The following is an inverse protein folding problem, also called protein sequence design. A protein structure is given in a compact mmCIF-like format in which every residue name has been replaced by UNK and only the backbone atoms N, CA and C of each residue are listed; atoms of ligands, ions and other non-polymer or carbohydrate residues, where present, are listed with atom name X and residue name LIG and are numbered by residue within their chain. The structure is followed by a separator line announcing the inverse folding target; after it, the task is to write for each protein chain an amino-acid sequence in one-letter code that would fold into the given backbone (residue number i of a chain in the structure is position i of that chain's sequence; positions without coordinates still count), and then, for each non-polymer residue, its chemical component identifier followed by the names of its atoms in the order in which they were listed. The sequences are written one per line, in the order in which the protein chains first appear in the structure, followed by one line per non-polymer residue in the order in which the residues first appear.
data_IF_091206327276
#
_entry.id   IF_091206327276
#
_cell.length_a   1.000
_cell.length_b   1.000
_cell.length_c   1.000
_cell.angle_alpha   90.00
_cell.angle_beta   90.00
_cell.angle_gamma   90.00
#
_symmetry.space_group_name_H-M   'P 1'
#
loop_
_entity.id
_entity.type
_entity.pdbx_description
1 polymer ?
#
# COMPACT_ATOMS: atom_id res chain seq x y z
N UNK A 1 17.47 -36.44 -7.42
CA UNK A 1 17.05 -34.97 -8.56
C UNK A 1 16.25 -33.95 -7.58
N UNK A 2 16.81 -32.55 -7.36
CA UNK A 2 16.00 -31.64 -6.97
C UNK A 2 15.00 -31.05 -7.57
N UNK A 3 13.90 -31.00 -6.67
CA UNK A 3 12.70 -31.16 -7.34
C UNK A 3 12.43 -28.87 -7.93
N UNK A 4 11.85 -28.34 -8.72
CA UNK A 4 11.71 -27.02 -8.52
C UNK A 4 10.72 -26.40 -7.51
N UNK A 5 10.78 -24.90 -7.31
CA UNK A 5 10.20 -24.44 -6.44
C UNK A 5 8.65 -24.81 -6.04
N UNK A 6 7.64 -24.85 -7.53
CA UNK A 6 6.88 -25.23 -7.37
C UNK A 6 5.98 -26.80 -7.56
N UNK A 7 6.44 -27.66 -7.41
CA UNK A 7 6.51 -28.78 -7.10
C UNK A 7 7.08 -28.68 -5.74
N UNK A 8 8.06 -28.16 -4.97
CA UNK A 8 8.09 -28.71 -3.69
C UNK A 8 6.94 -27.67 -2.80
N UNK A 9 6.53 -26.84 -3.28
CA UNK A 9 5.44 -25.87 -2.72
C UNK A 9 4.29 -26.65 -2.58
N UNK A 10 3.53 -27.65 -3.74
CA UNK A 10 2.80 -28.04 -4.02
C UNK A 10 2.61 -29.60 -3.43
N UNK A 11 3.81 -29.89 -3.08
CA UNK A 11 3.98 -31.47 -2.12
C UNK A 11 3.91 -30.96 -0.51
N UNK A 12 4.10 -30.14 0.05
CA UNK A 12 3.85 -29.44 1.23
C UNK A 12 2.46 -29.17 1.22
N UNK A 13 2.02 -28.54 0.34
CA UNK A 13 0.64 -28.22 0.88
C UNK A 13 -0.33 -29.32 0.80
N UNK A 14 0.13 -30.24 -0.22
CA UNK A 14 -0.66 -31.63 -0.15
C UNK A 14 -0.74 -32.52 0.78
N UNK A 15 0.74 -32.43 1.29
CA UNK A 15 0.52 -33.49 2.62
C UNK A 15 0.24 -32.42 3.94
N UNK A 16 0.42 -31.31 4.01
CA UNK A 16 -0.14 -31.01 4.82
C UNK A 16 -1.70 -30.54 5.71
N UNK A 17 -2.10 -30.80 4.17
CA UNK A 17 -3.58 -30.76 3.60
C UNK A 17 -4.27 -29.18 4.10
N UNK A 18 -3.99 -28.53 5.04
CA UNK A 18 -4.31 -27.27 5.52
C UNK A 18 -3.69 -26.11 4.46
N UNK A 19 -4.08 -24.39 4.71
CA UNK A 19 -4.08 -23.42 4.40
C UNK A 19 -2.70 -23.38 5.36
N UNK A 20 -1.32 -22.80 4.51
CA UNK A 20 0.22 -22.38 5.10
C UNK A 20 0.40 -21.00 5.08
N UNK A 21 1.22 -20.43 5.75
CA UNK A 21 1.59 -19.14 5.43
C UNK A 21 2.75 -19.50 4.64
N UNK A 22 3.47 -18.40 3.93
CA UNK A 22 4.24 -18.70 2.79
C UNK A 22 6.00 -18.96 3.18
N UNK A 23 6.11 -18.37 4.55
CA UNK A 23 7.31 -19.23 5.06
C UNK A 23 7.23 -20.42 5.74
N UNK A 24 6.20 -20.86 6.22
CA UNK A 24 6.05 -22.37 6.88
C UNK A 24 6.47 -23.17 5.50
N UNK A 25 5.42 -22.45 4.44
CA UNK A 25 5.80 -23.30 3.47
C UNK A 25 7.33 -23.18 2.80
N UNK A 26 8.05 -22.99 3.06
CA UNK A 26 9.45 -22.43 2.65
C UNK A 26 10.43 -23.62 3.74
N UNK A 27 9.49 -22.90 5.04
CA UNK A 27 10.86 -23.82 5.88
C UNK A 27 10.33 -25.56 5.96
N UNK A 28 8.96 -25.84 5.67
CA UNK A 28 8.95 -27.03 5.59
C UNK A 28 9.60 -28.04 4.12
N UNK A 29 9.39 -27.07 3.09
CA UNK A 29 10.29 -27.37 1.94
C UNK A 29 11.55 -27.68 1.96
N UNK A 30 12.81 -26.80 2.76
CA UNK A 30 13.31 -26.95 3.17
C UNK A 30 13.85 -28.28 3.85
N UNK A 31 13.41 -28.28 5.11
CA UNK A 31 13.74 -29.32 6.07
C UNK A 31 13.21 -30.46 6.20
N UNK A 32 12.29 -30.50 4.73
CA UNK A 32 11.79 -31.73 4.16
C UNK A 32 12.75 -32.79 3.00
N UNK A 33 13.87 -31.78 2.64
CA UNK A 33 14.22 -31.85 1.75
C UNK A 33 13.90 -32.10 0.40
N UNK A 34 13.18 -31.19 0.22
CA UNK A 34 12.34 -31.31 -1.07
C UNK A 34 13.10 -29.53 -2.20
N UNK A 35 13.46 -28.88 -1.89
CA UNK A 35 14.59 -28.21 -2.53
C UNK A 35 15.50 -28.19 -1.05
N UNK A 36 16.56 -27.51 -1.80
CA UNK A 36 17.81 -27.07 -1.78
C UNK A 36 18.13 -25.61 -2.05
N UNK A 37 18.40 -24.51 -1.36
CA UNK A 37 18.84 -23.19 -1.78
C UNK A 37 20.39 -22.83 -1.02
N UNK A 38 20.84 -22.22 -1.84
CA UNK A 38 22.09 -21.21 -1.76
C UNK A 38 21.68 -19.98 -1.43
N UNK A 39 20.81 -19.67 -1.53
CA UNK A 39 19.96 -18.13 -1.48
C UNK A 39 19.76 -17.56 -0.36
N UNK A 40 19.79 -16.48 0.01
CA UNK A 40 19.47 -15.77 1.29
C UNK A 40 17.89 -15.78 1.68
N UNK A 41 16.88 -15.88 1.25
CA UNK A 41 15.20 -15.46 0.93
C UNK A 41 14.99 -16.43 0.45
N UNK A 42 14.68 -17.82 1.05
CA UNK A 42 13.47 -18.89 0.08
C UNK A 42 12.34 -18.47 0.48
N UNK A 43 12.31 -17.85 1.41
CA UNK A 43 10.28 -17.13 1.53
C UNK A 43 9.60 -16.79 0.90
N UNK A 44 10.18 -15.23 0.49
CA UNK A 44 10.36 -14.56 -0.88
C UNK A 44 10.38 -15.40 -2.08
N UNK A 45 11.08 -16.27 -2.06
CA UNK A 45 11.09 -17.20 -3.68
C UNK A 45 9.72 -17.44 -3.70
N UNK A 46 9.34 -18.28 -2.89
CA UNK A 46 8.24 -19.45 -2.86
C UNK A 46 6.74 -18.33 -2.45
N UNK A 47 6.77 -16.88 -1.99
CA UNK A 47 6.20 -16.35 -1.95
C UNK A 47 5.60 -15.67 -3.43
N UNK A 48 6.63 -15.10 -4.46
CA UNK A 48 6.84 -14.70 -5.48
C UNK A 48 6.26 -16.33 -6.48
N UNK A 49 6.94 -17.31 -6.72
CA UNK A 49 6.25 -18.40 -7.36
C UNK A 49 4.63 -18.46 -7.12
N UNK A 50 4.16 -18.69 -5.68
CA UNK A 50 2.58 -18.65 -5.62
C UNK A 50 2.23 -17.46 -6.24
N UNK A 51 2.42 -16.30 -6.47
CA UNK A 51 1.90 -15.42 -6.51
C UNK A 51 1.81 -15.45 -8.30
N UNK A 52 2.95 -14.98 -8.72
CA UNK A 52 3.42 -15.45 -10.14
C UNK A 52 2.38 -16.49 -10.68
N UNK A 53 2.39 -17.72 -10.51
CA UNK A 53 1.47 -19.19 -10.65
C UNK A 53 -0.33 -18.22 -10.64
N UNK A 54 -0.63 -17.58 -9.54
CA UNK A 54 -1.94 -17.36 -9.54
C UNK A 54 -2.07 -15.67 -10.10
N UNK A 55 -1.33 -15.04 -10.77
CA UNK A 55 -1.48 -13.79 -11.71
C UNK A 55 -1.54 -14.50 -12.84
N UNK A 56 -0.96 -15.72 -13.47
CA UNK A 56 -0.35 -15.62 -14.98
C UNK A 56 -1.48 -16.55 -15.52
N UNK A 57 -1.96 -18.13 -14.05
CA UNK A 57 -2.71 -19.04 -14.81
C UNK A 57 -4.11 -18.64 -14.19
N UNK A 58 -4.55 -17.66 -13.21
CA UNK A 58 -5.62 -17.37 -12.82
C UNK A 58 -6.46 -18.54 -12.12
N UNK A 59 -7.59 -19.09 -12.93
CA UNK A 59 -8.35 -20.08 -12.10
C UNK A 59 -8.09 -21.47 -12.38
N UNK A 60 -6.85 -21.02 -13.32
CA UNK A 60 -5.71 -23.40 -13.36
C UNK A 60 -4.61 -22.90 -12.54
N UNK A 61 -4.50 -22.04 -12.02
CA UNK A 61 -3.31 -22.09 -11.02
C UNK A 61 -3.71 -23.10 -9.70
N UNK A 62 -3.16 -24.20 -9.23
CA UNK A 62 -3.19 -24.92 -8.47
C UNK A 62 -3.05 -24.39 -6.93
N UNK A 63 -2.67 -23.11 -6.99
CA UNK A 63 -2.77 -22.40 -5.25
C UNK A 63 -3.73 -21.70 -5.11
N UNK A 64 -4.58 -21.52 -4.09
CA UNK A 64 -5.52 -20.79 -3.61
C UNK A 64 -4.97 -19.84 -2.53
N UNK A 65 -5.19 -18.33 -2.98
CA UNK A 65 -4.97 -17.43 -1.94
C UNK A 65 -5.86 -17.62 -0.72
N UNK A 66 -5.75 -17.83 0.19
CA UNK A 66 -6.93 -18.22 1.61
C UNK A 66 -6.67 -16.75 2.70
N UNK A 67 -6.07 -16.32 2.57
CA UNK A 67 -5.68 -14.59 3.44
C UNK A 67 -4.13 -14.32 3.06
N UNK A 68 -3.55 -13.23 3.62
CA UNK A 68 -2.34 -12.58 3.21
C UNK A 68 -1.17 -13.63 3.37
N UNK A 69 -0.92 -13.73 2.60
CA UNK A 69 0.92 -14.34 3.01
C UNK A 69 -0.06 -16.07 2.63
N UNK A 70 -1.03 -16.57 3.04
CA UNK A 70 -1.49 -17.86 3.42
C UNK A 70 -1.95 -18.37 2.04
N UNK A 71 -1.46 -19.52 1.75
CA UNK A 71 -1.96 -20.54 0.71
C UNK A 71 -2.46 -21.99 0.86
N UNK A 72 -3.11 -22.30 -0.39
CA UNK A 72 -3.61 -23.79 0.19
C UNK A 72 -4.01 -23.87 -1.40
N UNK A 73 -4.08 -25.33 -1.64
CA UNK A 73 -4.13 -26.16 -2.92
C UNK A 73 -5.85 -26.16 -3.11
N UNK A 74 -5.79 -25.85 -4.07
CA UNK A 74 -7.15 -25.52 -5.01
C UNK A 74 -8.11 -26.46 -5.13
N UNK A 75 -7.53 -28.29 -4.68
CA UNK A 75 -8.18 -29.33 -4.84
C UNK A 75 -8.20 -30.09 -3.98
N UNK A 76 -7.53 -29.35 -2.59
CA UNK A 76 -7.47 -30.07 -1.45
C UNK A 76 -9.10 -30.05 -0.73
N UNK A 77 -9.62 -30.89 -0.14
CA UNK A 77 -11.37 -30.87 0.45
C UNK A 77 -11.38 -30.32 1.52
N UNK A 78 -10.70 -28.42 1.53
CA UNK A 78 -10.72 -27.82 2.08
C UNK A 78 -12.38 -27.13 2.12
N UNK A 79 -13.18 -27.59 1.28
CA UNK A 79 -14.43 -26.68 1.26
C UNK A 79 -15.55 -27.64 2.32
N UNK A 80 -14.90 -28.34 3.39
CA UNK A 80 -15.35 -28.68 4.57
C UNK A 80 -14.29 -28.45 5.97
N UNK A 81 -14.23 -27.45 6.42
CA UNK A 81 -13.83 -27.59 7.74
C UNK A 81 -14.79 -26.38 8.26
N UNK A 82 -15.42 -26.36 9.32
CA UNK A 82 -15.96 -25.53 10.34
C UNK A 82 -14.58 -25.45 11.08
N UNK A 83 -14.88 -24.22 11.50
CA UNK A 83 -13.47 -23.40 12.69
C UNK A 83 -13.35 -24.31 13.70
N UNK A 84 -12.46 -24.83 14.75
CA UNK A 84 -12.40 -25.69 15.72
C UNK A 84 -12.78 -24.42 17.00
N UNK A 85 -13.91 -25.06 17.80
CA UNK A 85 -14.64 -24.17 18.50
C UNK A 85 -13.93 -24.36 19.83
N UNK A 86 -13.83 -23.38 20.71
CA UNK A 86 -13.52 -23.39 22.38
C UNK A 86 -14.66 -23.47 22.92
N UNK A 87 -14.58 -24.05 24.05
CA UNK A 87 -15.78 -24.36 24.80
C UNK A 87 -16.72 -23.55 25.60
N UNK A 88 -17.92 -23.49 24.91
CA UNK A 88 -19.02 -22.84 25.59
C UNK A 88 -19.37 -23.13 26.97
N UNK A 89 -19.72 -22.26 27.88
CA UNK A 89 -20.94 -22.69 29.18
C UNK A 89 -21.88 -22.79 28.88
N UNK A 90 -22.89 -23.77 29.03
CA UNK A 90 -24.64 -23.17 28.51
C UNK A 90 -25.16 -22.68 29.64
N UNK A 91 -26.39 -22.19 29.41
CA UNK A 91 -27.52 -22.41 29.64
C UNK A 91 -28.98 -22.12 28.69
N UNK A 92 -29.78 -22.65 28.42
CA UNK A 92 -30.96 -22.99 27.99
C UNK A 92 -31.97 -21.83 27.47
N UNK A 93 -33.01 -22.56 26.46
CA UNK A 93 -33.38 -22.02 25.55
C UNK A 93 -34.92 -21.10 25.17
N UNK A 94 -35.13 -20.69 24.11
CA UNK A 94 -36.37 -19.79 23.46
C UNK A 94 -36.39 -19.85 22.26
N UNK A 95 -37.60 -20.84 21.74
CA UNK A 95 -37.38 -21.07 20.16
C UNK A 95 -38.83 -19.99 19.70
N UNK A 96 -39.11 -20.47 18.38
CA UNK A 96 -38.66 -19.34 16.91
C UNK A 96 -39.73 -18.71 16.36
N UNK A 97 -39.41 -17.51 15.81
CA UNK A 97 -40.43 -16.89 14.43
C UNK A 97 -39.43 -16.64 13.59
N UNK A 98 -39.66 -17.24 12.19
CA UNK A 98 -39.68 -17.27 10.85
C UNK A 98 -40.04 -16.21 10.19
N UNK A 99 -39.19 -15.77 9.25
CA UNK A 99 -39.74 -14.77 8.34
C UNK A 99 -38.46 -14.26 7.19
N UNK A 100 -38.36 -15.30 6.02
CA UNK A 100 -37.60 -15.25 4.78
C UNK A 100 -37.67 -13.48 4.81
N UNK A 101 -36.66 -13.59 4.25
CA UNK A 101 -36.41 -12.39 3.03
C UNK A 101 -34.97 -12.10 1.98
N UNK A 102 -34.80 -12.03 1.29
CA UNK A 102 -33.62 -12.16 -0.05
C UNK A 102 -32.55 -11.46 0.64
N UNK A 103 -31.15 -12.37 1.14
CA UNK A 103 -29.72 -11.55 0.77
C UNK A 103 -29.63 -11.43 -0.14
N UNK A 104 -29.21 -10.01 -0.90
CA UNK A 104 -28.20 -9.45 -1.69
C UNK A 104 -26.96 -10.02 -1.03
N UNK A 105 -25.74 -11.06 -1.53
CA UNK A 105 -24.56 -11.41 -1.12
C UNK A 105 -23.77 -9.96 -1.15
N UNK A 106 -24.17 -8.76 -0.84
CA UNK A 106 -22.18 -8.01 -0.66
C UNK A 106 -21.39 -8.67 -0.04
N UNK A 107 -20.26 -8.71 -0.98
CA UNK A 107 -19.04 -9.46 -0.59
C UNK A 107 -18.67 -8.41 0.53
N UNK A 108 -18.77 -8.16 1.38
CA UNK A 108 -18.21 -7.60 2.57
C UNK A 108 -16.39 -7.52 2.28
N UNK A 109 -15.97 -6.92 1.95
CA UNK A 109 -14.44 -6.46 1.90
C UNK A 109 -14.05 -6.22 3.33
N UNK A 110 -13.48 -7.41 3.79
CA UNK A 110 -12.45 -6.80 5.33
C UNK A 110 -12.21 -5.74 5.07
N UNK A 111 -12.31 -4.42 6.06
CA UNK A 111 -11.96 -3.27 6.30
C UNK A 111 -10.33 -3.54 5.92
N UNK A 112 -9.56 -3.00 5.09
CA UNK A 112 -7.78 -2.79 5.20
C UNK A 112 -7.50 -2.00 6.66
N UNK A 113 -7.15 -3.04 7.16
CA UNK A 113 -6.29 -2.60 8.46
C UNK A 113 -5.15 -1.75 9.09
N UNK A 114 -4.70 -1.05 7.74
CA UNK A 114 -3.95 -0.34 7.64
C UNK A 114 -4.35 0.97 7.88
N UNK A 115 -4.41 1.89 9.15
CA UNK A 115 -4.44 3.46 9.77
C UNK A 115 -4.22 4.14 8.42
N UNK A 116 -3.04 4.14 7.96
CA UNK A 116 -2.44 4.84 6.50
C UNK A 116 -3.25 4.31 5.10
N UNK A 117 -3.78 5.51 4.37
CA UNK A 117 -3.79 4.60 3.31
C UNK A 117 -3.38 4.59 2.07
N UNK A 118 -2.92 6.16 2.27
CA UNK A 118 -1.40 6.57 0.92
C UNK A 118 -0.45 6.51 1.71
N UNK A 119 0.32 7.53 0.74
CA UNK A 119 1.94 7.54 0.66
C UNK A 119 2.72 8.76 -0.07
N UNK A 120 3.60 9.43 0.16
CA UNK A 120 4.33 10.31 -1.23
C UNK A 120 5.35 10.64 -0.37
N UNK A 121 6.21 10.28 -0.64
CA UNK A 121 7.90 10.17 -0.28
C UNK A 121 9.00 11.04 -1.23
N UNK A 122 9.60 11.83 -0.03
CA UNK A 122 10.24 13.29 -0.86
C UNK A 122 10.04 14.32 -1.98
N UNK A 123 8.88 14.59 -1.68
CA UNK A 123 8.31 15.47 -3.40
C UNK A 123 8.50 16.71 -3.06
N UNK A 124 8.66 17.81 -4.53
CA UNK A 124 9.45 18.37 -3.78
C UNK A 124 8.64 19.80 -4.11
N UNK A 125 8.90 20.72 -3.69
CA UNK A 125 8.23 21.80 -3.15
C UNK A 125 7.98 23.02 -4.51
N UNK A 126 8.65 22.53 -5.29
CA UNK A 126 9.05 23.65 -7.13
C UNK A 126 7.99 23.19 -7.76
N UNK A 127 7.35 22.04 -7.86
CA UNK A 127 6.95 21.04 -8.75
C UNK A 127 4.97 21.37 -8.47
N UNK A 128 5.07 22.26 -7.13
CA UNK A 128 3.59 22.53 -6.58
C UNK A 128 3.13 23.78 -6.96
N UNK A 129 2.46 24.65 -7.55
CA UNK A 129 1.81 25.94 -7.64
C UNK A 129 1.51 26.27 -5.95
N UNK A 130 1.61 26.83 -5.39
CA UNK A 130 1.63 27.26 -4.13
C UNK A 130 0.54 28.22 -3.88
N UNK A 131 -0.96 28.11 -3.54
CA UNK A 131 -2.19 29.14 -3.17
C UNK A 131 -2.77 28.91 -1.85
N UNK A 132 -3.75 29.56 -1.54
CA UNK A 132 -4.69 29.17 -0.30
C UNK A 132 -5.46 27.65 -0.31
N UNK A 133 -5.15 27.56 -1.73
CA UNK A 133 -6.04 26.10 -1.87
C UNK A 133 -4.82 25.49 -3.11
N UNK A 134 -3.89 24.99 -2.44
CA UNK A 134 -3.32 24.27 -4.06
C UNK A 134 -3.55 22.95 -3.99
N UNK A 135 -3.37 22.44 -5.47
CA UNK A 135 -3.53 20.83 -5.71
C UNK A 135 -2.16 20.61 -5.52
N UNK A 136 -1.73 19.20 -4.85
CA UNK A 136 -0.90 18.37 -4.52
C UNK A 136 -1.40 17.11 -5.61
N UNK A 137 0.01 16.92 -6.80
CA UNK A 137 -0.79 16.05 -7.24
C UNK A 137 0.17 14.97 -7.62
N UNK A 138 -0.36 13.91 -7.99
CA UNK A 138 0.31 12.55 -7.29
C UNK A 138 -0.17 11.39 -8.24
N UNK A 139 0.47 10.06 -8.76
CA UNK A 139 0.06 9.11 -9.33
C UNK A 139 0.64 7.86 -9.20
N UNK A 140 0.34 6.34 -9.26
CA UNK A 140 0.27 5.27 -8.94
C UNK A 140 1.63 5.03 -9.82
N UNK A 141 1.61 4.99 -11.37
CA UNK A 141 2.57 4.88 -12.34
C UNK A 141 2.61 5.93 -13.28
N UNK A 142 3.62 5.98 -13.98
CA UNK A 142 4.05 7.18 -15.26
C UNK A 142 2.77 7.04 -16.20
N UNK A 143 1.68 6.00 -16.45
CA UNK A 143 0.46 6.12 -17.26
C UNK A 143 -0.75 6.46 -16.47
N UNK A 144 -0.20 6.37 -15.09
CA UNK A 144 -2.34 6.59 -14.17
C UNK A 144 -2.43 8.34 -14.60
N UNK A 145 -3.87 8.26 -14.05
CA UNK A 145 -4.52 9.58 -14.00
C UNK A 145 -3.89 10.07 -12.74
N UNK A 146 -3.49 11.47 -12.75
CA UNK A 146 -3.25 12.12 -11.29
C UNK A 146 -4.32 12.43 -10.71
N UNK A 147 -4.08 12.38 -9.36
CA UNK A 147 -4.86 12.36 -7.88
C UNK A 147 -3.90 13.47 -7.51
N UNK A 148 -5.17 14.37 -7.14
CA UNK A 148 -4.94 15.65 -5.96
C UNK A 148 -5.18 15.37 -4.95
N UNK A 149 -4.02 15.23 -4.27
CA UNK A 149 -3.68 15.76 -2.47
C UNK A 149 -4.02 16.49 -1.69
N UNK A 150 -4.38 17.36 -2.40
CA UNK A 150 -4.07 18.82 -1.71
C UNK A 150 -5.42 18.45 -0.11
N UNK A 151 -6.43 17.91 -0.12
CA UNK A 151 -7.54 17.40 0.48
C UNK A 151 -7.16 16.32 0.99
N UNK A 152 -6.30 16.30 1.37
CA UNK A 152 -5.94 14.77 2.01
C UNK A 152 -5.27 15.29 3.73
N UNK A 153 -5.63 14.32 4.40
CA UNK A 153 -5.59 14.06 6.02
C UNK A 153 -4.49 13.39 6.47
N UNK A 154 -3.66 13.86 7.72
CA UNK A 154 -2.50 12.92 7.85
C UNK A 154 -1.46 13.57 8.55
N UNK A 155 -0.56 13.02 8.70
CA UNK A 155 1.13 13.38 8.93
C UNK A 155 2.11 13.90 7.45
N UNK A 156 2.96 15.18 7.67
CA UNK A 156 3.77 15.52 6.83
C UNK A 156 4.72 15.68 7.43
N UNK A 157 5.58 15.64 6.49
CA UNK A 157 7.41 15.94 7.16
C UNK A 157 7.89 16.74 5.85
N UNK A 158 8.55 17.72 6.31
CA UNK A 158 9.37 19.22 5.69
C UNK A 158 10.80 18.64 5.69
N UNK A 159 11.24 18.87 4.69
CA UNK A 159 13.34 18.62 4.62
C UNK A 159 13.76 19.50 4.18
N UNK A 160 14.63 20.02 4.20
CA UNK A 160 15.91 20.69 3.53
C UNK A 160 16.37 19.61 3.00
N UNK A 161 16.64 19.69 2.05
CA UNK A 161 17.38 18.32 1.29
C UNK A 161 16.85 16.80 1.81
N UNK A 162 17.74 16.49 2.19
CA UNK A 162 17.67 15.05 3.18
C UNK A 162 16.89 15.09 4.61
N UNK A 163 17.40 16.70 5.39
CA UNK A 163 17.38 16.68 6.90
C UNK A 163 15.74 17.47 7.55
N UNK A 164 15.49 16.89 8.16
CA UNK A 164 14.11 17.22 8.59
C UNK A 164 14.36 18.09 9.26
N UNK A 165 13.04 19.21 8.76
CA UNK A 165 13.26 20.46 9.17
C UNK A 165 11.89 20.76 10.26
N UNK A 166 10.91 19.86 9.98
CA UNK A 166 9.51 20.05 10.60
C UNK A 166 8.67 18.62 10.18
N UNK A 167 8.06 18.34 11.46
CA UNK A 167 6.83 17.51 11.09
C UNK A 167 5.67 18.22 11.73
N UNK A 168 4.45 17.85 10.98
CA UNK A 168 3.01 18.55 11.27
C UNK A 168 1.83 17.72 10.45
N UNK A 169 1.10 17.80 11.43
CA UNK A 169 -0.17 17.72 10.95
C UNK A 169 -1.29 18.27 10.35
N UNK A 170 -2.51 17.46 9.25
CA UNK A 170 -3.57 18.24 8.80
C UNK A 170 -4.97 17.11 9.33
N UNK A 171 -4.78 17.52 10.40
CA UNK A 171 -6.78 16.83 10.94
C UNK A 171 -7.46 17.88 10.45
N UNK A 172 -7.68 19.53 11.08
CA UNK A 172 -9.17 20.15 11.02
C UNK A 172 -9.21 21.37 9.36
N UNK A 173 -7.62 21.47 9.12
CA UNK A 173 -7.38 21.62 7.27
C UNK A 173 -6.85 21.03 6.85
N UNK A 174 -7.14 20.57 5.55
CA UNK A 174 -6.28 19.90 4.74
C UNK A 174 -4.63 20.03 4.44
N UNK A 175 -4.40 18.68 3.69
CA UNK A 175 -2.77 18.85 4.43
C UNK A 175 -2.18 20.20 2.97
N UNK A 176 -2.67 20.45 2.00
CA UNK A 176 -2.16 21.14 0.46
C UNK A 176 -2.35 22.57 1.37
N UNK A 177 -3.40 23.13 2.24
CA UNK A 177 -3.73 24.34 3.21
C UNK A 177 -2.28 24.47 3.71
N UNK A 178 -2.23 23.44 4.29
CA UNK A 178 -0.88 23.32 5.72
C UNK A 178 0.17 23.44 5.54
N UNK A 179 0.58 22.91 4.39
CA UNK A 179 1.75 22.47 3.26
C UNK A 179 1.79 24.51 2.63
N UNK A 180 0.83 25.06 2.27
CA UNK A 180 0.68 26.47 1.84
C UNK A 180 1.17 26.96 2.75
N UNK A 181 0.83 27.48 3.90
CA UNK A 181 1.14 28.11 5.03
C UNK A 181 2.78 28.25 6.11
N UNK A 182 2.84 26.87 5.50
CA UNK A 182 4.74 26.55 5.48
C UNK A 182 5.10 27.22 4.41
N UNK A 183 4.95 28.35 3.40
CA UNK A 183 5.95 28.37 2.60
C UNK A 183 5.41 30.53 2.83
N UNK A 184 4.70 30.83 3.77
CA UNK A 184 4.91 32.04 4.01
C UNK A 184 5.12 32.33 5.31
N UNK A 185 5.14 31.17 6.42
CA UNK A 185 5.70 31.51 7.72
C UNK A 185 7.11 31.46 7.69
N UNK A 186 7.86 31.19 9.13
CA UNK A 186 8.64 31.29 9.51
C UNK A 186 9.47 30.10 8.87
N UNK A 187 9.34 29.44 8.45
CA UNK A 187 9.76 27.38 8.09
C UNK A 187 9.75 28.29 5.82
N UNK A 188 9.01 29.40 5.44
CA UNK A 188 9.05 29.53 4.58
C UNK A 188 10.38 29.34 3.12
N UNK A 189 11.71 29.70 3.75
CA UNK A 189 12.77 29.43 3.06
C UNK A 189 13.53 28.34 3.25
N UNK A 190 13.51 27.31 4.28
CA UNK A 190 13.92 26.41 5.39
C UNK A 190 13.67 25.20 4.84
N UNK A 191 12.94 24.82 3.89
CA UNK A 191 12.37 23.31 3.11
C UNK A 191 12.10 23.33 1.90
N UNK A 192 12.45 22.34 0.71
CA UNK A 192 12.59 22.15 -0.57
C UNK A 192 11.85 20.92 -0.79
N UNK A 193 11.91 20.05 0.30
CA UNK A 193 11.03 18.58 -0.50
C UNK A 193 10.16 18.67 0.86
N UNK A 194 8.77 17.44 0.67
CA UNK A 194 7.94 17.23 1.64
C UNK A 194 7.47 15.61 1.53
N UNK A 195 7.81 14.93 2.45
CA UNK A 195 6.99 13.39 2.50
C UNK A 195 5.48 13.71 3.70
N UNK A 196 4.81 12.73 2.92
CA UNK A 196 3.11 12.82 3.78
C UNK A 196 2.75 11.61 4.15
N UNK A 197 1.78 11.17 4.70
CA UNK A 197 0.91 9.88 5.04
C UNK A 197 -0.45 10.48 5.38
N UNK A 198 -1.11 9.98 4.34
CA UNK A 198 -2.50 10.47 4.39
C UNK A 198 -3.72 9.11 5.21
N UNK A 199 -4.59 9.72 5.03
CA UNK A 199 -5.37 8.84 5.84
C UNK A 199 -6.94 8.41 5.04
N UNK A 200 -7.03 9.31 4.21
CA UNK A 200 -8.10 9.21 2.87
C UNK A 200 -7.73 8.25 1.98
N UNK A 201 -8.62 7.45 1.49
CA UNK A 201 -8.58 6.75 0.49
C UNK A 201 -9.03 7.27 -0.81
N UNK A 202 -8.06 6.32 -1.83
CA UNK A 202 -8.26 7.11 -3.74
C UNK A 202 -9.39 6.06 -4.11
N UNK A 203 -10.17 6.49 -4.65
CA UNK A 203 -11.49 5.97 -5.77
C UNK A 203 -10.50 5.36 -6.51
N UNK A 204 -11.07 4.29 -7.89
CA UNK A 204 -11.09 4.44 -8.83
C UNK A 204 -10.83 5.79 -9.96
N UNK A 205 -11.68 6.61 -9.74
CA UNK A 205 -12.06 7.45 -10.19
C UNK A 205 -10.81 8.74 -9.86
N UNK A 206 -9.96 8.57 -8.28
CA UNK A 206 -8.61 8.99 -8.44
C UNK A 206 -9.25 10.79 -7.57
N UNK A 207 -10.64 10.16 -6.99
CA UNK A 207 -11.03 11.27 -5.68
C UNK A 207 -10.78 10.51 -4.36
N UNK A 208 -10.35 11.54 -3.53
CA UNK A 208 -9.95 11.15 -2.05
C UNK A 208 -11.39 11.50 -1.26
N UNK A 209 -11.62 10.12 -0.22
CA UNK A 209 -13.15 9.59 0.35
C UNK A 209 -12.18 9.32 2.22
N UNK A 210 -13.29 9.60 2.59
CA UNK A 210 -12.99 9.24 4.13
C UNK A 210 -13.47 8.09 4.23
N UNK A 211 -12.77 7.02 4.63
CA UNK A 211 -13.59 5.61 5.23
C UNK A 211 -13.32 5.48 6.65
N UNK A 212 -14.38 4.75 7.27
CA UNK A 212 -14.09 4.19 8.54
C UNK A 212 -12.78 3.57 8.83
N UNK A 213 -12.20 4.10 9.86
CA UNK A 213 -11.40 3.60 10.44
C UNK A 213 -10.94 2.27 12.08
N UNK A 214 -11.03 1.01 11.54
CA UNK A 214 -10.92 0.28 12.82
C UNK A 214 -9.46 0.53 13.23
N UNK A 215 -9.13 0.87 14.22
CA UNK A 215 -7.70 0.78 15.18
C UNK A 215 -7.97 -0.17 16.60
N UNK A 216 -7.11 -1.24 15.50
CA UNK A 216 -6.72 -2.11 16.30
C UNK A 216 -4.89 -2.03 17.36
N UNK A 217 -4.98 -2.42 18.31
CA UNK A 217 -3.41 -2.35 18.96
C UNK A 217 -2.54 -3.01 18.13
N UNK A 218 -2.88 -4.00 17.61
CA UNK A 218 -1.91 -4.72 16.49
C UNK A 218 -1.75 -3.69 15.56
N UNK A 219 -2.60 -3.32 14.58
CA UNK A 219 -2.89 -2.16 13.41
C UNK A 219 -2.35 -1.36 13.79
N UNK A 220 -2.29 -0.56 15.16
CA UNK A 220 -1.86 0.87 15.55
C UNK A 220 -0.33 0.81 15.57
N UNK A 221 0.14 -0.61 15.92
CA UNK A 221 1.52 -0.69 16.11
C UNK A 221 2.15 -0.85 15.00
N UNK A 222 1.80 -1.79 14.22
CA UNK A 222 2.18 -1.64 12.75
C UNK A 222 2.40 -0.51 11.96
N UNK A 223 1.47 0.54 12.24
CA UNK A 223 1.30 1.59 11.35
C UNK A 223 2.72 2.50 12.00
N UNK A 224 2.89 2.19 13.37
CA UNK A 224 3.53 3.54 13.68
C UNK A 224 4.96 2.97 13.42
N UNK A 225 5.37 1.47 13.14
CA UNK A 225 6.61 1.24 13.28
C UNK A 225 6.58 0.97 11.50
N UNK A 226 6.13 1.26 11.08
CA UNK A 226 5.92 1.39 9.48
C UNK A 226 6.01 2.93 9.12
N UNK A 227 5.85 4.09 9.59
CA UNK A 227 5.59 5.17 9.23
C UNK A 227 6.80 5.82 9.93
N UNK A 228 7.86 4.74 10.92
CA UNK A 228 9.11 4.95 11.37
C UNK A 228 10.13 4.88 10.82
N UNK A 229 9.66 3.69 10.11
CA UNK A 229 11.08 2.77 8.90
C UNK A 229 10.65 3.88 7.99
N UNK A 230 9.83 4.29 6.99
CA UNK A 230 9.92 5.23 5.83
C UNK A 230 10.03 6.34 6.09
N UNK A 231 9.71 6.89 7.23
CA UNK A 231 10.30 7.97 7.81
C UNK A 231 12.13 8.10 7.99
N UNK A 232 12.54 7.47 8.54
CA UNK A 232 14.17 7.79 9.48
C UNK A 232 14.78 6.87 8.36
N UNK A 233 14.05 6.06 7.35
CA UNK A 233 14.77 4.97 6.43
C UNK A 233 16.22 4.23 7.51
N UNK A 234 16.17 3.72 8.30
CA UNK A 234 17.31 2.94 9.30
C UNK A 234 17.77 1.68 8.60
N UNK A 235 19.48 1.86 8.29
CA UNK A 235 20.54 0.95 7.52
C UNK A 235 19.98 -0.14 8.17
N UNK A 236 19.35 -0.88 8.84
CA UNK A 236 18.81 -2.08 9.58
C UNK A 236 18.07 -2.56 9.25
N UNK A 237 16.77 -2.19 8.60
CA UNK A 237 15.48 -2.04 8.30
C UNK A 237 15.92 -2.34 6.60
N UNK A 238 16.08 -3.66 6.51
CA UNK A 238 16.74 -4.07 4.90
C UNK A 238 15.67 -3.88 3.62
N UNK A 239 13.95 -4.19 4.58
CA UNK A 239 12.52 -4.76 3.68
C UNK A 239 11.97 -3.26 4.34
N UNK A 240 11.54 -2.78 3.60
CA UNK A 240 9.87 -1.96 3.64
C UNK A 240 9.31 -2.88 4.49
N UNK A 241 8.56 -2.58 5.74
CA UNK A 241 7.71 -3.90 6.64
C UNK A 241 6.42 -3.96 5.66
N UNK A 242 6.76 -5.41 5.65
CA UNK A 242 5.68 -6.53 4.87
C UNK A 242 4.56 -6.52 4.85
N UNK A 243 4.71 -5.69 6.68
CA UNK A 243 3.13 -5.73 6.07
C UNK A 243 2.47 -4.19 6.18
N UNK A 244 3.41 -3.38 5.41
CA UNK A 244 2.73 -1.80 4.76
C UNK A 244 2.10 -1.82 3.90
N UNK A 245 0.85 -2.59 3.44
CA UNK A 245 0.23 -2.84 2.60
C UNK A 245 -0.90 -1.06 2.00
N UNK A 246 0.34 -0.03 2.32
CA UNK A 246 0.02 1.00 1.76
C UNK A 246 0.40 1.46 0.25
N UNK A 247 -0.45 2.66 -0.68
CA UNK A 247 -0.34 2.80 -1.82
C UNK A 247 0.88 4.13 -1.86
N UNK A 248 1.67 3.83 -2.35
CA UNK A 248 3.00 4.85 -2.53
C UNK A 248 2.70 6.00 -3.73
N UNK A 249 2.70 7.16 -3.72
CA UNK A 249 2.34 8.21 -5.17
C UNK A 249 3.42 8.91 -5.58
N UNK A 250 4.03 8.00 -6.48
CA UNK A 250 5.17 9.40 -7.13
C UNK A 250 4.62 10.58 -7.57
N UNK A 251 5.34 11.72 -6.76
CA UNK A 251 5.06 13.05 -7.42
C UNK A 251 4.41 13.58 -8.59
N UNK A 252 3.38 13.97 -8.95
CA UNK A 252 3.32 14.41 -10.60
C UNK A 252 3.24 15.99 -10.67
N UNK A 253 3.94 16.46 -11.35
CA UNK A 253 4.11 18.22 -12.26
C UNK A 253 2.82 18.78 -12.07
N UNK A 254 2.34 19.83 -11.22
CA UNK A 254 1.38 20.37 -11.71
C UNK A 254 1.08 21.04 -12.90
N UNK A 255 -0.14 21.09 -13.79
CA UNK A 255 -0.29 20.99 -15.69
C UNK A 255 -0.15 22.34 -15.57
N UNK A 256 -0.09 23.58 -14.33
CA UNK A 256 0.21 24.97 -14.84
C UNK A 256 1.44 25.08 -15.21
N UNK A 257 1.95 24.31 -14.06
CA UNK A 257 3.78 24.71 -14.26
C UNK A 257 4.47 24.18 -15.85
N UNK A 258 4.09 22.99 -16.33
CA UNK A 258 4.01 21.96 -17.38
C UNK A 258 3.84 23.50 -18.65
N UNK A 259 2.67 23.71 -18.30
CA UNK A 259 2.07 24.14 -19.68
C UNK A 259 2.87 25.61 -19.82
N UNK A 260 3.08 26.49 -18.86
CA UNK A 260 4.08 27.55 -18.55
C UNK A 260 6.03 27.39 -18.90
N UNK A 261 6.12 26.21 -18.97
CA UNK A 261 7.31 25.86 -19.52
C UNK A 261 7.83 25.72 -20.94
N UNK A 262 6.58 25.01 -21.28
CA UNK A 262 6.08 24.74 -22.80
C UNK A 262 6.22 26.46 -23.37
N UNK A 263 5.56 27.45 -22.81
CA UNK A 263 5.41 28.48 -23.32
C UNK A 263 6.54 29.25 -23.51
N UNK A 264 7.44 29.08 -22.59
CA UNK A 264 8.91 29.71 -22.50
C UNK A 264 9.56 28.89 -23.73
N UNK A 265 9.68 27.78 -23.52
CA UNK A 265 10.49 27.07 -24.67
C UNK A 265 9.96 27.54 -26.12
N UNK A 266 8.49 27.62 -26.59
CA UNK A 266 8.28 28.61 -27.41
C UNK A 266 8.74 29.68 -27.64
N UNK A 267 8.49 30.83 -27.35
CA UNK A 267 9.10 31.89 -27.10
C UNK A 267 10.56 31.64 -27.28
N UNK A 268 11.61 31.39 -26.84
CA UNK A 268 12.73 31.23 -27.09
C UNK A 268 13.19 30.66 -28.50
N UNK A 269 12.35 29.31 -28.54
CA UNK A 269 12.35 29.04 -30.23
C UNK A 269 11.68 30.19 -30.99
N UNK A 270 10.81 31.22 -30.28
CA UNK A 270 10.62 32.30 -31.62
C UNK A 270 11.62 33.33 -31.88
N UNK A 271 12.19 33.28 -30.53
CA UNK A 271 13.50 34.59 -30.41
C UNK A 271 14.65 34.02 -31.33
N UNK A 272 15.05 32.88 -31.41
CA UNK A 272 16.36 32.64 -31.67
C UNK A 272 16.07 32.25 -33.57
N UNK A 273 14.95 32.25 -33.94
CA UNK A 273 14.40 32.22 -35.32
C UNK A 273 14.19 33.38 -35.79
N UNK A 274 14.04 34.56 -35.05
CA UNK A 274 13.65 36.12 -35.64
C UNK A 274 15.29 36.94 -35.46
N UNK A 275 16.52 36.18 -34.67
CA UNK A 275 17.35 36.75 -34.44
C UNK A 275 18.79 36.55 -35.32
N UNK A 276 18.48 35.07 -36.08
CA UNK A 276 19.15 34.92 -37.44
C UNK A 276 18.43 35.42 -38.54
N UNK A 277 17.45 36.31 -38.91
CA UNK A 277 17.23 37.33 -40.01
C UNK A 277 17.67 38.57 -39.76
#
# INVERSE_FOLDING_TARGET
MSMSWREAIERVLTEEARPLHYSEISELALSKGYYKTEGATPDATVNAQITSSIKHEGQNSPFLKVSRGTYALRNSKADEIEAPASPAIALPPATPKVLKEAQTSTVEQEPDESVIRCLGMYWQRDLVIWRNDPRVFGKQQALSKPVDFGAQRGIYILYDHHTVVYVGRSVDRPMGKRLYEHTIDRLGSRWNRFSWFGLRNVTDEGKLVETPIKVTLPSLIATLEALLIESLEPPQNRKRGDDFSVMEYIQDIDPEIKERELQNTLRAIEKNLRGQN
#
